data_IF_780680482929
#
_entry.id   IF_780680482929
#
_cell.length_a   1.000
_cell.length_b   1.000
_cell.length_c   1.000
_cell.angle_alpha   90.00
_cell.angle_beta   90.00
_cell.angle_gamma   90.00
#
_symmetry.space_group_name_H-M   'P 1'
#
loop_
_entity.id
_entity.type
_entity.pdbx_description
1 polymer ?
#
# COMPACT_ATOMS: atom_id res chain seq x y z
N UNK A 1 9.66 -24.27 29.97
CA UNK A 1 9.26 -24.35 28.54
C UNK A 1 9.49 -23.16 27.81
N UNK A 2 9.67 -23.39 26.69
CA UNK A 2 9.78 -22.02 25.67
C UNK A 2 8.35 -22.16 25.18
N UNK A 3 7.26 -21.29 25.15
CA UNK A 3 6.04 -20.75 24.95
C UNK A 3 5.69 -20.87 23.33
N UNK A 4 4.88 -21.97 23.10
CA UNK A 4 4.60 -22.51 21.51
C UNK A 4 3.50 -20.88 21.09
N UNK A 5 4.34 -20.26 20.01
CA UNK A 5 3.25 -19.47 19.13
C UNK A 5 3.06 -19.59 17.47
N UNK A 6 1.79 -19.65 17.51
CA UNK A 6 1.27 -20.16 16.12
C UNK A 6 1.03 -19.02 15.18
N UNK A 7 1.47 -18.45 14.04
CA UNK A 7 1.30 -17.63 13.37
C UNK A 7 0.20 -17.96 12.31
N UNK A 8 -1.22 -17.36 12.10
CA UNK A 8 -1.61 -17.15 10.98
C UNK A 8 -1.42 -16.19 9.76
N UNK A 9 -0.63 -16.69 8.86
CA UNK A 9 -0.29 -15.77 7.74
C UNK A 9 1.29 -15.20 7.34
N UNK A 10 1.55 -15.41 6.14
CA UNK A 10 3.01 -15.23 5.93
C UNK A 10 3.30 -14.06 5.00
N UNK A 11 2.58 -13.46 5.22
CA UNK A 11 2.73 -11.38 4.81
C UNK A 11 3.65 -10.80 5.92
N UNK A 12 3.82 -9.81 5.57
CA UNK A 12 4.89 -9.36 5.88
C UNK A 12 5.03 -8.78 7.77
N UNK A 13 3.77 -8.37 7.77
CA UNK A 13 3.00 -8.39 9.89
C UNK A 13 3.51 -10.16 10.36
N UNK A 14 2.93 -10.87 9.40
CA UNK A 14 3.27 -12.33 10.30
C UNK A 14 5.09 -12.93 10.25
N UNK A 15 5.79 -12.55 9.19
CA UNK A 15 6.82 -12.63 9.43
C UNK A 15 7.36 -11.65 10.45
N UNK A 16 7.51 -10.68 9.99
CA UNK A 16 8.08 -9.78 11.26
C UNK A 16 7.27 -9.99 12.74
N UNK A 17 6.38 -10.62 12.75
CA UNK A 17 5.76 -10.54 14.34
C UNK A 17 6.62 -12.33 14.85
N UNK A 18 7.05 -13.28 13.42
CA UNK A 18 7.59 -14.17 13.75
C UNK A 18 9.32 -13.75 13.62
N UNK A 19 9.67 -13.34 13.61
CA UNK A 19 11.21 -12.31 13.71
C UNK A 19 11.61 -12.23 15.27
N UNK A 20 10.48 -11.29 15.66
CA UNK A 20 10.40 -10.46 16.69
C UNK A 20 10.11 -11.77 18.05
N UNK A 21 9.63 -12.68 18.15
CA UNK A 21 9.15 -13.42 18.65
C UNK A 21 10.18 -14.72 18.74
N UNK A 22 10.81 -14.85 17.62
CA UNK A 22 11.88 -15.55 18.05
C UNK A 22 13.26 -14.92 18.17
N UNK A 23 13.96 -13.49 18.09
CA UNK A 23 14.37 -13.11 19.24
C UNK A 23 14.13 -12.95 20.94
N UNK A 24 13.00 -12.83 20.95
CA UNK A 24 12.39 -12.81 22.68
C UNK A 24 12.63 -14.68 23.11
N UNK A 25 13.02 -15.44 22.47
CA UNK A 25 13.53 -16.81 22.54
C UNK A 25 11.61 -17.46 22.66
N UNK A 26 10.82 -17.26 21.98
CA UNK A 26 9.52 -17.92 21.68
C UNK A 26 9.90 -18.93 20.72
N UNK A 27 8.92 -20.19 20.95
CA UNK A 27 9.09 -21.29 19.94
C UNK A 27 8.19 -21.04 18.79
N UNK A 28 8.21 -20.69 17.66
CA UNK A 28 7.37 -20.03 16.58
C UNK A 28 6.87 -20.89 15.60
N UNK A 29 5.78 -21.22 14.72
CA UNK A 29 5.97 -21.79 13.83
C UNK A 29 4.65 -20.32 13.03
N UNK A 30 5.25 -20.53 11.91
CA UNK A 30 4.43 -20.06 10.96
C UNK A 30 3.25 -20.35 9.73
N UNK A 31 2.44 -20.24 9.71
CA UNK A 31 1.22 -21.37 8.58
C UNK A 31 0.81 -20.10 7.52
N UNK A 32 1.35 -20.33 6.06
CA UNK A 32 0.52 -19.50 4.70
C UNK A 32 0.22 -20.58 4.33
N UNK A 33 -1.08 -20.42 3.84
CA UNK A 33 -1.71 -21.13 2.83
C UNK A 33 -1.76 -20.69 1.43
N UNK A 34 -0.81 -19.95 0.67
CA UNK A 34 0.24 -19.87 -0.38
C UNK A 34 1.59 -20.89 -0.25
N UNK A 35 1.92 -20.76 -1.67
CA UNK A 35 3.49 -21.05 -1.87
C UNK A 35 4.52 -20.70 -1.77
N UNK A 36 3.86 -19.08 -1.47
CA UNK A 36 5.00 -17.85 -1.78
C UNK A 36 4.88 -17.29 -0.51
N UNK A 37 5.19 -16.66 0.12
CA UNK A 37 5.64 -15.39 1.56
C UNK A 37 5.29 -14.01 0.98
N UNK A 38 4.63 -12.98 2.01
CA UNK A 38 5.19 -11.62 1.49
C UNK A 38 3.91 -11.54 1.54
N UNK A 39 2.27 -11.83 1.26
CA UNK A 39 1.24 -11.76 1.16
C UNK A 39 0.74 -10.53 0.51
N UNK A 40 0.82 -9.37 0.48
CA UNK A 40 0.50 -7.83 -0.60
C UNK A 40 1.72 -7.91 -0.82
N UNK A 41 2.86 -7.51 -0.38
CA UNK A 41 4.36 -7.43 -1.09
C UNK A 41 4.98 -8.75 -1.73
N UNK A 42 4.36 -9.80 -1.64
CA UNK A 42 4.93 -10.95 -2.56
C UNK A 42 5.19 -10.26 -3.90
N UNK A 43 6.44 -11.37 -4.65
CA UNK A 43 6.90 -11.12 -5.60
C UNK A 43 7.09 -12.13 -6.56
N UNK A 44 7.61 -11.95 -7.61
CA UNK A 44 7.72 -12.95 -8.98
C UNK A 44 8.92 -12.54 -9.28
N UNK A 45 10.04 -13.64 -9.57
CA UNK A 45 11.12 -13.16 -10.44
C UNK A 45 11.02 -12.84 -11.96
N UNK A 46 11.76 -11.76 -12.46
CA UNK A 46 12.15 -10.79 -13.84
C UNK A 46 13.62 -10.85 -14.10
N UNK A 47 13.78 -11.92 -14.77
CA UNK A 47 15.10 -11.99 -14.68
C UNK A 47 16.16 -12.21 -13.29
N UNK A 48 17.05 -11.30 -13.21
CA UNK A 48 17.90 -11.37 -12.35
C UNK A 48 17.09 -10.56 -10.71
N UNK A 49 16.24 -9.87 -11.21
CA UNK A 49 15.19 -8.99 -9.96
C UNK A 49 14.04 -10.07 -9.32
N UNK A 50 13.79 -9.62 -8.54
CA UNK A 50 12.14 -9.36 -7.83
C UNK A 50 10.99 -8.80 -8.26
N UNK A 51 10.28 -8.74 -9.00
CA UNK A 51 9.29 -7.91 -8.98
C UNK A 51 7.90 -7.46 -7.96
N UNK A 52 7.62 -6.64 -7.10
CA UNK A 52 6.59 -7.32 -6.98
C UNK A 52 5.34 -7.49 -7.59
N UNK A 53 3.97 -8.33 -6.95
CA UNK A 53 2.62 -8.53 -7.94
C UNK A 53 1.91 -7.33 -7.89
N UNK A 54 2.08 -6.25 -6.82
CA UNK A 54 1.58 -5.02 -7.09
C UNK A 54 2.39 -3.93 -6.62
N UNK A 55 2.30 -2.53 -7.37
CA UNK A 55 2.85 -1.66 -6.68
C UNK A 55 3.20 -1.34 -5.35
N UNK A 56 4.64 -1.28 -5.19
CA UNK A 56 4.56 -0.37 -4.12
C UNK A 56 6.07 0.19 -3.51
N UNK A 57 6.02 1.25 -2.75
CA UNK A 57 7.43 2.35 -2.60
C UNK A 57 7.00 2.85 -0.86
N UNK A 58 8.54 3.34 -1.12
CA UNK A 58 8.39 3.56 1.17
C UNK A 58 8.29 5.16 0.46
N UNK A 59 7.60 5.92 1.39
CA UNK A 59 8.36 7.40 1.89
C UNK A 59 9.45 7.50 2.50
N UNK A 60 9.90 8.85 2.55
CA UNK A 60 10.91 9.03 3.64
C UNK A 60 10.22 8.91 4.87
N UNK A 61 8.94 9.53 5.26
CA UNK A 61 8.46 9.39 6.42
C UNK A 61 8.35 8.21 7.27
N UNK A 62 8.32 7.37 6.26
CA UNK A 62 8.25 5.75 6.75
C UNK A 62 8.85 5.03 7.58
N UNK A 63 8.92 5.78 8.65
CA UNK A 63 10.79 5.52 9.80
C UNK A 63 10.84 4.51 9.88
N UNK A 64 9.48 3.33 10.23
CA UNK A 64 9.24 1.98 10.48
C UNK A 64 10.44 0.66 9.59
N UNK A 65 9.62 1.08 8.76
CA UNK A 65 10.06 0.02 7.63
C UNK A 65 11.70 0.35 7.29
N UNK A 66 12.24 1.82 7.39
CA UNK A 66 13.56 1.92 6.90
C UNK A 66 14.01 1.82 8.29
N UNK A 67 13.72 1.88 9.36
CA UNK A 67 14.28 1.07 10.55
C UNK A 67 14.92 -0.43 10.48
N UNK A 68 13.29 -0.59 9.59
CA UNK A 68 13.26 -2.53 9.78
C UNK A 68 14.46 -2.65 8.41
N UNK A 69 14.36 -1.96 7.63
CA UNK A 69 15.59 -2.24 6.52
C UNK A 69 17.04 -2.34 6.51
N UNK A 70 17.08 -1.43 7.93
CA UNK A 70 18.76 -1.03 8.24
C UNK A 70 18.81 -2.38 8.76
N UNK A 71 18.14 -2.88 10.22
CA UNK A 71 18.20 -3.81 11.06
C UNK A 71 18.52 -5.28 10.22
N UNK A 72 17.80 -5.18 8.91
CA UNK A 72 17.86 -6.21 8.28
C UNK A 72 18.98 -5.96 7.08
N UNK A 73 20.15 -5.29 7.26
CA UNK A 73 21.18 -4.87 6.51
C UNK A 73 21.22 -4.77 5.14
N UNK A 74 19.94 -4.26 4.74
CA UNK A 74 19.51 -4.04 3.36
C UNK A 74 19.10 -2.05 2.87
N UNK A 75 19.86 -1.58 4.12
CA UNK A 75 20.33 -0.12 3.97
C UNK A 75 20.48 0.58 2.82
N UNK A 76 21.67 -0.51 2.86
CA UNK A 76 22.67 -0.50 1.30
C UNK A 76 21.90 -0.31 -0.52
N UNK A 77 20.53 -1.10 -0.12
CA UNK A 77 19.64 -1.71 -1.11
C UNK A 77 18.58 -0.38 -1.24
N UNK A 78 18.01 -0.09 -0.39
CA UNK A 78 17.21 1.53 -0.40
C UNK A 78 17.61 2.54 -1.49
N UNK A 79 17.05 2.88 -2.55
CA UNK A 79 17.61 3.76 -3.56
C UNK A 79 16.17 4.88 -3.30
N UNK A 80 16.26 6.42 -3.38
CA UNK A 80 15.67 7.33 -3.60
C UNK A 80 15.38 7.68 -5.00
N UNK A 81 14.19 7.50 -4.85
CA UNK A 81 13.93 7.63 -7.07
C UNK A 81 13.11 9.12 -7.14
N UNK A 82 12.75 9.77 -7.89
CA UNK A 82 12.55 11.08 -8.37
C UNK A 82 11.17 10.39 -8.61
N UNK A 83 10.35 10.87 -7.90
CA UNK A 83 8.83 10.30 -8.41
C UNK A 83 8.34 11.56 -9.77
N UNK A 84 7.42 10.44 -10.65
CA UNK A 84 6.79 11.83 -12.19
C UNK A 84 5.69 11.37 -11.87
N UNK A 85 4.24 12.28 -12.21
CA UNK A 85 2.79 11.90 -11.92
C UNK A 85 1.71 12.94 -12.99
N UNK A 86 1.24 12.09 -13.47
CA UNK A 86 0.11 12.75 -14.45
C UNK A 86 -1.13 12.49 -14.12
N UNK A 87 -2.21 13.65 -14.41
CA UNK A 87 -3.34 12.87 -14.51
C UNK A 87 -4.12 12.25 -16.37
N UNK A 88 -4.48 11.69 -16.70
CA UNK A 88 -5.12 11.25 -17.75
C UNK A 88 -6.62 11.51 -18.09
N UNK A 89 -6.65 12.48 -18.32
CA UNK A 89 -8.32 13.32 -18.72
C UNK A 89 -8.30 13.84 -20.28
N UNK A 90 -9.23 13.28 -20.70
CA UNK A 90 -9.65 13.61 -22.44
C UNK A 90 -8.81 13.03 -23.47
N UNK A 91 -7.91 12.05 -23.33
CA UNK A 91 -7.07 11.65 -23.92
C UNK A 91 -5.69 12.48 -23.69
N UNK A 92 -5.29 13.48 -22.83
CA UNK A 92 -4.08 13.91 -22.94
C UNK A 92 -3.59 13.45 -21.07
N UNK A 93 -2.42 13.98 -20.99
CA UNK A 93 -1.70 13.78 -19.72
C UNK A 93 -1.59 15.17 -19.22
N UNK A 94 -1.97 15.36 -18.32
CA UNK A 94 -1.78 16.69 -17.70
C UNK A 94 -0.62 16.41 -16.29
N UNK A 95 0.48 16.88 -16.35
CA UNK A 95 1.52 17.10 -14.99
C UNK A 95 0.37 17.27 -13.65
N UNK A 96 1.12 16.91 -12.61
CA UNK A 96 -0.05 17.00 -11.60
C UNK A 96 1.06 16.90 -10.23
N UNK A 97 2.18 17.25 -10.11
CA UNK A 97 3.05 17.53 -8.84
C UNK A 97 3.42 18.67 -8.04
N UNK A 98 3.75 19.95 -9.16
CA UNK A 98 3.72 21.09 -8.64
C UNK A 98 2.74 22.07 -8.82
N UNK A 99 3.26 23.01 -8.14
CA UNK A 99 2.62 24.56 -7.94
C UNK A 99 1.90 25.07 -9.25
N UNK A 100 3.09 25.11 -10.08
CA UNK A 100 3.52 25.37 -11.49
C UNK A 100 2.23 24.47 -12.81
N UNK A 101 2.54 23.23 -12.02
CA UNK A 101 0.97 21.66 -12.83
C UNK A 101 0.05 22.22 -12.59
N UNK A 102 -0.56 22.85 -11.65
CA UNK A 102 -2.10 23.30 -10.89
C UNK A 102 -2.12 24.24 -11.50
N UNK A 103 -1.55 25.34 -11.52
CA UNK A 103 -1.96 26.60 -12.14
C UNK A 103 -2.25 26.51 -13.82
N UNK A 104 -1.68 25.55 -14.23
CA UNK A 104 -1.29 25.13 -16.29
C UNK A 104 -2.35 23.98 -15.90
N UNK A 105 -2.80 23.55 -14.85
CA UNK A 105 -4.15 22.32 -15.32
C UNK A 105 -5.16 22.91 -15.99
N UNK A 106 -5.44 23.23 -17.34
CA UNK A 106 -6.12 24.15 -18.17
C UNK A 106 -8.13 22.96 -17.89
N UNK A 107 -7.96 21.97 -17.77
CA UNK A 107 -9.27 21.19 -17.15
C UNK A 107 -10.49 22.36 -16.09
N UNK A 108 -8.99 22.58 -15.32
CA UNK A 108 -10.09 24.01 -14.17
C UNK A 108 -10.21 25.25 -14.73
N UNK A 109 -11.02 25.86 -14.19
CA UNK A 109 -10.61 27.81 -14.49
C UNK A 109 -9.96 27.99 -13.36
N UNK A 110 -9.12 29.21 -13.38
CA UNK A 110 -7.99 29.75 -12.58
C UNK A 110 -8.58 29.84 -11.21
N UNK A 111 -9.43 30.49 -11.00
CA UNK A 111 -10.03 30.31 -9.50
C UNK A 111 -10.22 29.06 -8.91
N UNK A 112 -10.39 27.55 -9.74
CA UNK A 112 -10.89 26.61 -8.94
C UNK A 112 -9.30 25.92 -9.12
N UNK A 113 -8.16 26.37 -9.66
CA UNK A 113 -6.88 26.04 -9.56
C UNK A 113 -6.31 26.65 -8.18
N UNK A 114 -6.45 28.37 -8.09
CA UNK A 114 -6.21 28.82 -7.06
C UNK A 114 -6.61 28.11 -5.57
N UNK A 115 -8.02 27.96 -6.09
CA UNK A 115 -8.49 27.45 -4.61
C UNK A 115 -7.80 26.50 -4.52
N UNK A 116 -7.81 25.18 -5.64
CA UNK A 116 -7.23 23.82 -5.23
C UNK A 116 -6.08 24.02 -4.44
N UNK A 117 -5.39 24.71 -4.90
CA UNK A 117 -3.45 25.51 -4.27
C UNK A 117 -3.71 25.76 -2.56
N UNK A 118 -4.95 26.74 -2.33
CA UNK A 118 -5.29 26.97 -0.81
C UNK A 118 -5.60 25.54 -0.26
N UNK A 119 -6.75 24.52 -0.68
CA UNK A 119 -6.48 23.73 -0.09
C UNK A 119 -5.46 22.65 0.20
N UNK A 120 -4.96 22.51 -0.99
CA UNK A 120 -3.60 21.49 -1.08
C UNK A 120 -2.74 22.23 0.12
N UNK A 121 -2.13 23.79 0.28
CA UNK A 121 -1.82 23.65 1.51
C UNK A 121 -1.76 23.78 2.69
N UNK A 122 -3.19 24.23 3.05
CA UNK A 122 -4.14 23.68 4.00
C UNK A 122 -3.90 22.07 4.74
N UNK A 123 -4.31 21.33 3.77
CA UNK A 123 -4.07 19.77 4.60
C UNK A 123 -2.69 19.49 4.04
N UNK A 124 -1.49 20.16 3.74
CA UNK A 124 -0.48 19.74 3.92
C UNK A 124 -0.12 19.75 5.40
N UNK A 125 0.07 21.39 6.07
CA UNK A 125 -0.04 22.30 7.02
C UNK A 125 -0.65 21.64 8.22
N UNK A 126 -1.98 21.33 7.61
CA UNK A 126 -2.48 20.33 9.09
C UNK A 126 -2.21 19.19 9.70
N UNK A 127 -2.05 18.95 11.23
CA UNK A 127 -1.72 17.78 11.50
C UNK A 127 -2.60 17.08 12.23
N UNK A 128 -3.93 17.61 12.60
CA UNK A 128 -4.84 17.21 13.87
C UNK A 128 -5.90 16.73 12.59
N UNK A 129 -5.26 15.46 12.34
CA UNK A 129 -6.28 14.83 11.41
C UNK A 129 -7.43 13.89 11.74
N UNK A 130 -7.64 13.85 13.32
CA UNK A 130 -8.92 13.45 13.95
C UNK A 130 -9.85 14.86 13.61
N UNK A 131 -9.88 15.46 13.25
CA UNK A 131 -10.90 16.28 12.83
C UNK A 131 -11.57 16.02 11.84
N UNK A 132 -11.21 15.51 10.84
CA UNK A 132 -11.36 14.54 9.63
C UNK A 132 -12.11 13.49 9.66
N UNK A 133 -12.11 12.56 10.46
CA UNK A 133 -12.62 11.59 11.23
C UNK A 133 -14.09 11.20 10.85
N UNK A 134 -15.00 12.05 11.29
CA UNK A 134 -16.52 12.26 11.17
C UNK A 134 -16.91 12.55 9.47
N UNK A 135 -16.01 13.05 9.18
CA UNK A 135 -15.94 13.90 7.57
C UNK A 135 -16.13 12.69 6.63
N UNK A 136 -17.10 12.84 5.38
CA UNK A 136 -16.84 12.50 4.03
C UNK A 136 -16.03 13.07 3.12
N UNK A 137 -15.30 12.62 3.35
CA UNK A 137 -14.01 12.75 1.67
C UNK A 137 -14.52 13.82 0.57
N UNK A 138 -15.71 12.82 0.05
CA UNK A 138 -16.35 13.58 -1.46
C UNK A 138 -17.29 14.99 -0.77
N UNK A 139 -17.83 14.87 0.60
CA UNK A 139 -18.55 16.15 0.94
C UNK A 139 -17.76 17.06 1.10
N UNK A 140 -16.28 16.84 1.94
CA UNK A 140 -15.46 18.13 1.99
C UNK A 140 -14.72 18.72 1.31
N UNK A 141 -14.25 17.48 -0.11
CA UNK A 141 -13.77 18.21 -1.05
C UNK A 141 -15.11 18.70 -1.79
N UNK A 142 -16.19 18.44 -1.97
CA UNK A 142 -16.93 19.33 -2.76
C UNK A 142 -17.19 20.86 -2.05
N UNK A 143 -17.23 20.71 -0.74
CA UNK A 143 -17.36 21.98 -0.16
C UNK A 143 -15.80 23.08 0.12
N UNK A 144 -14.98 22.58 0.17
CA UNK A 144 -14.06 23.38 0.16
C UNK A 144 -12.51 22.66 -1.09
N UNK A 145 -12.67 22.56 -2.13
CA UNK A 145 -12.17 21.97 -3.05
C UNK A 145 -12.87 22.97 -4.13
N UNK A 146 -14.37 22.84 -4.21
CA UNK A 146 -15.44 23.38 -4.97
C UNK A 146 -16.07 21.99 -6.19
N UNK A 147 -16.80 22.59 -6.62
CA UNK A 147 -17.84 21.78 -7.51
C UNK A 147 -16.61 20.94 -8.58
N UNK A 148 -16.25 22.22 -9.24
CA UNK A 148 -15.35 21.66 -10.36
C UNK A 148 -14.07 20.63 -9.99
N UNK A 149 -13.41 20.95 -9.23
CA UNK A 149 -12.61 20.26 -9.15
C UNK A 149 -12.81 18.91 -8.26
N UNK A 150 -13.62 18.67 -7.41
CA UNK A 150 -14.14 17.44 -7.22
C UNK A 150 -14.81 17.13 -8.15
N UNK A 151 -15.85 17.38 -8.86
CA UNK A 151 -16.23 16.52 -10.33
C UNK A 151 -15.12 15.87 -10.97
N UNK A 152 -14.33 16.62 -11.26
CA UNK A 152 -13.07 16.60 -12.23
C UNK A 152 -11.87 15.25 -11.73
N UNK A 153 -11.30 15.66 -10.92
CA UNK A 153 -10.53 15.07 -10.28
C UNK A 153 -10.75 14.39 -9.25
N UNK A 154 -11.45 14.60 -7.68
CA UNK A 154 -11.92 14.11 -6.70
C UNK A 154 -12.47 12.88 -6.75
N UNK A 155 -13.72 13.17 -7.86
CA UNK A 155 -15.07 12.24 -7.53
C UNK A 155 -14.30 11.07 -8.70
N UNK A 156 -13.84 10.94 -9.34
CA UNK A 156 -13.41 10.33 -10.49
C UNK A 156 -12.26 9.26 -9.54
N UNK A 157 -11.62 9.94 -8.76
CA UNK A 157 -10.38 9.42 -8.28
C UNK A 157 -10.89 8.17 -7.26
N UNK A 158 -11.79 9.01 -6.45
CA UNK A 158 -12.62 8.22 -5.51
C UNK A 158 -13.34 7.26 -5.61
N UNK A 159 -14.22 7.60 -6.77
CA UNK A 159 -15.04 6.45 -7.44
C UNK A 159 -14.08 5.59 -8.18
N UNK A 160 -12.64 5.62 -8.47
CA UNK A 160 -12.07 4.67 -9.08
C UNK A 160 -11.92 3.87 -8.33
N UNK A 161 -11.13 4.37 -7.06
CA UNK A 161 -10.48 3.75 -5.99
C UNK A 161 -11.44 2.80 -5.01
N UNK A 162 -12.59 3.24 -4.73
CA UNK A 162 -13.72 2.86 -3.84
C UNK A 162 -14.94 2.44 -4.31
N UNK A 163 -15.16 2.45 -5.93
CA UNK A 163 -16.42 2.21 -6.81
C UNK A 163 -17.54 2.80 -5.82
N UNK A 164 -18.44 1.75 -6.05
CA UNK A 164 -20.00 2.55 -5.11
C UNK A 164 -19.74 2.68 -3.63
N UNK A 165 -18.76 2.66 -2.83
CA UNK A 165 -18.26 2.93 -1.64
C UNK A 165 -17.77 4.25 -1.28
N UNK A 166 -17.30 4.98 -2.50
CA UNK A 166 -16.11 6.53 -2.44
C UNK A 166 -17.49 7.43 -1.46
N UNK A 167 -18.42 7.54 -1.48
CA UNK A 167 -19.49 8.42 -0.74
C UNK A 167 -19.32 7.77 1.10
N UNK A 168 -18.93 6.61 1.20
CA UNK A 168 -18.27 6.22 3.01
C UNK A 168 -17.22 6.80 3.34
N UNK A 169 -16.12 7.05 2.21
CA UNK A 169 -14.64 7.19 2.58
C UNK A 169 -14.75 8.07 3.14
N UNK A 170 -13.76 7.89 4.98
CA UNK A 170 -13.57 8.83 5.76
C UNK A 170 -12.32 10.03 5.20
N UNK A 171 -12.59 12.05 5.56
CA UNK A 171 -11.74 12.91 5.08
C UNK A 171 -10.46 12.47 5.51
N UNK A 172 -10.60 11.89 7.10
CA UNK A 172 -9.16 11.63 7.12
C UNK A 172 -8.05 10.54 6.17
N UNK A 173 -8.72 9.73 6.08
CA UNK A 173 -7.98 8.75 4.49
C UNK A 173 -7.49 9.63 3.75
N UNK A 174 -8.22 10.76 2.91
CA UNK A 174 -7.86 11.02 2.02
C UNK A 174 -6.38 12.46 2.62
N UNK A 175 -6.67 13.23 3.87
CA UNK A 175 -5.98 13.79 4.38
C UNK A 175 -4.62 13.33 4.62
N UNK A 176 -4.57 12.07 5.09
CA UNK A 176 -3.38 11.33 5.17
C UNK A 176 -2.69 10.88 3.52
N UNK A 177 -3.33 10.65 2.77
CA UNK A 177 -3.03 10.15 1.24
C UNK A 177 -2.49 11.46 0.91
N UNK A 178 -2.75 12.83 0.95
CA UNK A 178 -1.99 14.29 0.61
C UNK A 178 -1.16 14.79 1.77
N UNK A 179 -1.63 14.40 2.72
CA UNK A 179 0.09 14.70 3.78
C UNK A 179 1.04 13.90 3.55
N UNK A 180 0.83 12.62 3.78
CA UNK A 180 2.15 11.60 3.23
C UNK A 180 2.87 12.25 2.17
N UNK A 181 2.56 12.33 1.24
CA UNK A 181 2.81 12.55 -0.13
C UNK A 181 4.04 13.77 -0.29
N UNK A 182 2.91 14.87 0.83
CA UNK A 182 3.90 16.50 1.09
C UNK A 182 4.67 16.30 1.70
N UNK A 183 5.20 15.32 2.83
CA UNK A 183 6.12 15.28 3.55
C UNK A 183 7.38 14.42 2.60
N UNK A 184 6.76 13.60 1.58
CA UNK A 184 7.92 13.12 0.93
C UNK A 184 8.70 14.08 -0.22
N UNK A 185 8.39 14.75 -0.32
CA UNK A 185 8.88 16.11 -1.11
C UNK A 185 10.21 16.54 -0.25
N UNK A 186 11.67 16.50 -0.72
CA UNK A 186 12.66 17.28 0.01
C UNK A 186 12.49 18.56 -0.12
N UNK A 187 13.08 19.06 0.70
CA UNK A 187 13.18 21.00 0.69
C UNK A 187 11.77 21.90 -0.29
N UNK A 188 10.72 21.47 -0.86
CA UNK A 188 9.90 21.51 -1.83
C UNK A 188 10.13 21.09 -3.06
N UNK A 189 10.87 20.88 -3.48
CA UNK A 189 11.34 19.92 -4.58
C UNK A 189 10.33 18.70 -4.98
N UNK A 190 10.58 17.83 -5.51
CA UNK A 190 9.61 16.79 -6.30
C UNK A 190 9.54 15.78 -5.50
N UNK A 191 8.53 14.52 -5.69
CA UNK A 191 8.13 13.82 -4.50
C UNK A 191 9.18 12.49 -4.49
N UNK A 192 10.60 12.50 -3.93
CA UNK A 192 10.95 11.14 -3.81
C UNK A 192 10.30 10.08 -3.17
N UNK A 193 10.41 8.47 -3.72
CA UNK A 193 9.89 7.35 -3.44
C UNK A 193 11.01 6.31 -3.47
N UNK A 194 11.12 5.97 -2.23
CA UNK A 194 12.37 4.21 -1.91
C UNK A 194 11.80 3.11 -2.41
N UNK A 195 12.65 2.95 -3.02
CA UNK A 195 12.78 1.60 -3.60
C UNK A 195 14.19 0.14 -3.60
N UNK A 196 13.74 -0.75 -2.61
CA UNK A 196 14.85 -1.67 -2.54
C UNK A 196 15.31 -2.25 -3.88
N UNK A 197 16.67 -1.94 -4.44
CA UNK A 197 17.29 -3.40 -5.89
C UNK A 197 17.35 -4.42 -5.39
N UNK A 198 16.70 -5.26 -6.12
CA UNK A 198 16.23 -5.90 -6.21
C UNK A 198 14.69 -6.77 -5.54
N UNK A 199 13.94 -5.68 -5.21
CA UNK A 199 12.23 -6.35 -4.94
C UNK A 199 12.39 -5.79 -3.55
N UNK A 200 11.47 -5.72 -2.71
CA UNK A 200 10.39 -5.92 -1.40
C UNK A 200 10.76 -7.65 -1.13
N UNK A 201 10.97 -8.30 -2.13
CA UNK A 201 11.30 -9.78 -1.62
C UNK A 201 12.83 -9.83 -0.83
N UNK A 202 14.18 -8.99 -0.97
CA UNK A 202 14.62 -8.80 -0.26
C UNK A 202 13.73 -8.48 1.48
N UNK A 203 13.19 -8.38 1.96
CA UNK A 203 12.57 -8.40 3.15
C UNK A 203 11.95 -9.50 3.92
N UNK A 204 11.59 -10.00 2.65
CA UNK A 204 10.57 -11.38 3.33
C UNK A 204 12.12 -12.34 3.30
N UNK A 205 12.70 -12.82 2.03
CA UNK A 205 13.91 -13.11 2.24
C UNK A 205 14.80 -13.30 3.12
N UNK A 206 15.14 -12.21 4.02
CA UNK A 206 16.13 -11.64 5.13
C UNK A 206 15.40 -12.12 6.55
N UNK A 207 14.41 -11.80 6.65
CA UNK A 207 13.37 -12.18 7.86
C UNK A 207 12.86 -13.48 7.94
N UNK A 208 12.93 -14.48 6.94
CA UNK A 208 12.80 -15.99 6.67
C UNK A 208 14.36 -16.43 7.19
N UNK A 209 14.84 -16.31 6.75
CA UNK A 209 16.29 -16.42 6.96
C UNK A 209 16.65 -16.44 8.64
N UNK A 210 16.79 -15.21 9.46
CA UNK A 210 16.91 -14.87 10.71
C UNK A 210 15.50 -15.50 11.48
N UNK A 211 14.05 -16.12 11.17
CA UNK A 211 13.46 -16.64 11.81
C UNK A 211 13.74 -18.10 11.89
N UNK A 212 14.52 -18.72 10.65
CA UNK A 212 14.69 -20.25 10.48
C UNK A 212 16.13 -20.21 11.22
N UNK A 213 16.76 -19.42 11.20
CA UNK A 213 18.54 -19.34 12.22
C UNK A 213 18.17 -19.37 13.77
N UNK A 214 16.75 -19.08 13.81
CA UNK A 214 16.86 -18.57 15.91
C UNK A 214 15.55 -19.82 16.22
N UNK A 215 15.97 -21.35 14.94
CA UNK A 215 14.77 -21.95 15.30
C UNK A 215 13.07 -22.06 14.79
N UNK A 216 12.86 -20.52 14.34
CA UNK A 216 10.95 -21.15 14.05
C UNK A 216 11.06 -21.55 12.43
N UNK A 217 9.65 -22.04 12.81
CA UNK A 217 9.51 -22.87 11.16
C UNK A 217 8.25 -22.20 10.67
N UNK A 218 8.42 -22.31 9.03
CA UNK A 218 7.27 -21.83 8.07
C UNK A 218 6.80 -23.15 7.70
N UNK A 219 5.68 -22.93 7.01
CA UNK A 219 4.61 -24.05 6.58
C UNK A 219 3.96 -23.36 5.77
N UNK A 220 4.29 -23.60 4.26
CA UNK A 220 3.91 -23.47 3.00
C UNK A 220 2.72 -24.38 2.86
N UNK A 221 2.06 -23.97 1.62
CA UNK A 221 0.66 -24.60 1.41
C UNK A 221 -0.20 -25.35 2.51
N UNK A 222 -0.56 -24.26 3.54
CA UNK A 222 -0.97 -25.28 4.87
C UNK A 222 -1.76 -24.16 5.41
N UNK A 223 -3.09 -24.15 4.74
CA UNK A 223 -4.04 -23.48 5.04
C UNK A 223 -4.83 -23.62 6.69
N UNK A 224 -4.64 -22.59 7.77
CA UNK A 224 -5.76 -22.56 8.96
C UNK A 224 -6.69 -22.70 8.63
N UNK A 225 -7.78 -23.52 8.70
CA UNK A 225 -9.24 -23.82 8.32
C UNK A 225 -10.02 -24.11 9.78
N UNK A 226 -9.00 -24.22 10.94
CA UNK A 226 -10.21 -24.14 12.33
C UNK A 226 -8.72 -24.42 13.37
N UNK A 227 -8.66 -23.28 14.18
CA UNK A 227 -8.03 -23.03 15.34
C UNK A 227 -7.27 -24.09 16.20
N UNK A 228 -8.56 -25.63 16.22
CA UNK A 228 -8.02 -26.98 16.68
C UNK A 228 -7.38 -27.23 16.14
N UNK A 229 -6.41 -26.71 14.41
CA UNK A 229 -5.51 -27.39 13.99
C UNK A 229 -4.48 -27.17 14.73
N UNK A 230 -4.25 -25.91 15.80
CA UNK A 230 -3.06 -25.73 16.44
C UNK A 230 -3.12 -25.47 17.93
N UNK A 231 -3.93 -26.80 17.98
CA UNK A 231 -4.38 -27.07 19.72
C UNK A 231 -2.41 -27.39 20.79
N UNK A 232 -1.74 -27.51 19.78
CA UNK A 232 -0.74 -27.55 20.45
C UNK A 232 0.03 -26.32 20.65
N UNK A 233 0.03 -25.24 20.69
CA UNK A 233 -0.10 -23.48 20.53
C UNK A 233 -0.55 -22.99 21.61
N UNK A 234 0.38 -22.62 22.66
CA UNK A 234 0.23 -22.01 24.23
C UNK A 234 -0.52 -20.06 23.62
N UNK A 235 -0.63 -19.69 22.56
CA UNK A 235 -1.17 -18.35 21.70
C UNK A 235 -1.06 -18.83 20.23
N UNK A 236 -1.94 -17.92 19.58
CA UNK A 236 -2.08 -18.05 18.38
C UNK A 236 -2.18 -16.49 18.20
N UNK A 237 -2.02 -16.26 17.11
CA UNK A 237 -1.94 -14.59 16.05
C UNK A 237 -2.14 -14.68 14.47
N UNK A 238 -3.44 -14.00 14.51
CA UNK A 238 -3.71 -13.98 13.06
C UNK A 238 -3.32 -12.35 12.31
N UNK A 239 -2.26 -12.78 11.44
CA UNK A 239 -1.91 -11.88 10.76
C UNK A 239 -2.99 -11.64 9.15
N UNK A 240 -3.96 -12.87 9.20
CA UNK A 240 -4.96 -12.03 8.25
C UNK A 240 -6.32 -11.06 8.30
N UNK A 241 -6.89 -11.02 7.40
CA UNK A 241 -7.81 -9.80 7.57
C UNK A 241 -9.04 -10.70 8.57
N UNK A 242 -10.14 -9.53 8.69
CA UNK A 242 -10.89 -9.92 9.69
C UNK A 242 -11.73 -10.54 9.08
N UNK A 243 -12.51 -10.86 7.69
CA UNK A 243 -13.26 -11.34 7.43
C UNK A 243 -13.11 -12.76 7.44
N UNK A 244 -11.86 -13.18 6.75
CA UNK A 244 -11.03 -14.57 6.57
C UNK A 244 -10.91 -15.17 8.01
N UNK A 245 -10.14 -14.72 9.06
CA UNK A 245 -10.38 -14.55 10.35
C UNK A 245 -11.90 -15.53 10.93
N UNK A 246 -12.78 -14.32 10.61
CA UNK A 246 -13.99 -15.00 11.20
C UNK A 246 -14.43 -16.09 10.57
N UNK A 247 -14.09 -16.66 9.11
CA UNK A 247 -14.34 -17.86 8.75
C UNK A 247 -13.85 -19.16 9.87
N UNK A 248 -13.00 -18.57 10.67
CA UNK A 248 -11.54 -19.71 11.51
C UNK A 248 -12.49 -19.74 12.53
N UNK A 249 -13.04 -18.48 13.20
CA UNK A 249 -13.34 -18.59 14.30
C UNK A 249 -15.01 -18.99 14.57
N UNK A 250 -15.72 -18.62 13.31
CA UNK A 250 -17.16 -19.74 13.13
C UNK A 250 -17.31 -20.82 13.42
N UNK A 251 -15.83 -21.67 12.86
CA UNK A 251 -15.78 -23.50 13.06
C UNK A 251 -15.91 -23.81 14.21
N UNK A 252 -15.41 -22.70 15.13
CA UNK A 252 -14.74 -23.12 16.36
C UNK A 252 -16.27 -22.63 17.84
N UNK A 253 -17.17 -22.40 16.99
CA UNK A 253 -18.47 -21.78 17.66
C UNK A 253 -17.91 -20.66 18.77
N UNK A 254 -17.15 -19.88 18.40
CA UNK A 254 -16.50 -18.91 19.69
C UNK A 254 -17.75 -17.81 19.43
N UNK A 255 -17.68 -16.93 20.31
CA UNK A 255 -18.30 -15.30 20.64
C UNK A 255 -18.76 -15.07 19.55
N UNK A 256 -20.62 -14.78 19.27
CA UNK A 256 -21.26 -14.36 18.35
C UNK A 256 -20.98 -12.60 17.87
N UNK A 257 -20.77 -12.08 19.00
CA UNK A 257 -20.78 -10.65 19.15
C UNK A 257 -19.02 -10.49 18.60
N UNK A 258 -18.34 -10.97 18.41
CA UNK A 258 -16.83 -10.83 18.04
C UNK A 258 -16.73 -11.23 16.91
N UNK A 259 -17.37 -12.58 16.72
CA UNK A 259 -17.71 -12.86 15.08
C UNK A 259 -18.50 -11.89 14.07
N UNK A 260 -19.62 -10.88 14.61
CA UNK A 260 -19.97 -9.41 13.80
C UNK A 260 -19.05 -8.82 14.14
N UNK A 261 -18.53 -8.19 14.86
CA UNK A 261 -17.79 -7.11 15.20
C UNK A 261 -16.24 -7.84 13.86
N UNK A 262 -15.89 -9.04 13.73
CA UNK A 262 -14.61 -8.91 12.67
C UNK A 262 -15.51 -8.68 11.32
N UNK A 263 -15.97 -9.24 10.94
CA UNK A 263 -17.47 -9.23 9.97
C UNK A 263 -17.60 -7.68 9.56
N UNK A 264 -18.07 -6.86 10.01
CA UNK A 264 -18.56 -5.46 9.87
C UNK A 264 -17.70 -4.62 9.37
N UNK A 265 -16.09 -4.99 8.94
CA UNK A 265 -15.53 -4.14 7.74
C UNK A 265 -16.08 -4.84 6.27
N UNK A 266 -16.05 -3.46 5.66
CA UNK A 266 -16.39 -4.09 4.63
C UNK A 266 -14.97 -3.72 3.65
N UNK A 267 -14.41 -4.99 2.73
CA UNK A 267 -13.20 -4.83 2.13
C UNK A 267 -13.81 -4.52 0.58
N UNK A 268 -12.53 -4.24 -0.38
CA UNK A 268 -13.03 -4.10 -2.12
C UNK A 268 -11.84 -5.10 -2.01
N UNK A 269 -12.27 -5.83 -3.48
CA UNK A 269 -10.95 -6.36 -3.95
C UNK A 269 -9.63 -5.76 -5.06
N UNK A 270 -8.85 -5.98 -5.34
CA UNK A 270 -7.82 -5.29 -6.24
C UNK A 270 -7.64 -6.01 -7.11
N UNK A 271 -7.81 -5.85 -8.54
CA UNK A 271 -6.66 -6.20 -9.28
C UNK A 271 -5.60 -5.57 -9.75
N UNK A 272 -4.57 -6.57 -9.83
CA UNK A 272 -3.26 -5.63 -10.21
C UNK A 272 -2.93 -6.58 -11.50
N UNK A 273 -2.04 -5.39 -12.89
CA UNK A 273 -2.27 -6.80 -13.96
C UNK A 273 -0.75 -5.96 -14.07
N UNK A 274 0.74 -6.92 -14.02
CA UNK A 274 1.52 -6.65 -14.54
C UNK A 274 2.22 -6.93 -16.03
N UNK A 275 2.13 -6.05 -16.89
CA UNK A 275 2.60 -6.60 -18.01
C UNK A 275 4.13 -5.87 -18.50
N UNK A 276 4.98 -6.53 -19.73
CA UNK A 276 5.86 -5.87 -20.04
C UNK A 276 5.62 -5.81 -21.53
N UNK A 277 6.55 -4.43 -21.73
CA UNK A 277 6.29 -4.54 -23.18
C UNK A 277 7.36 -3.66 -23.78
N UNK A 278 8.09 -3.34 -24.91
CA UNK A 278 8.92 -2.24 -25.40
C UNK A 278 8.42 -1.22 -26.24
N UNK A 279 7.52 -0.83 -25.58
CA UNK A 279 6.93 0.00 -26.59
C UNK A 279 6.46 1.16 -24.71
N UNK A 280 7.31 2.68 -25.12
CA UNK A 280 7.19 3.45 -23.84
C UNK A 280 6.02 3.74 -24.20
N UNK A 281 5.56 3.75 -23.29
CA UNK A 281 3.64 4.56 -23.25
C UNK A 281 3.61 5.87 -22.65
N UNK A 282 4.64 6.30 -21.47
CA UNK A 282 4.67 7.46 -20.89
C UNK A 282 6.06 7.69 -20.46
N UNK A 283 6.28 9.15 -19.89
CA UNK A 283 7.62 9.50 -19.64
C UNK A 283 7.13 9.44 -18.15
N UNK A 284 5.90 9.55 -17.58
CA UNK A 284 5.53 9.75 -16.34
C UNK A 284 5.75 8.09 -15.19
N UNK A 285 5.88 7.97 -14.33
CA UNK A 285 6.12 6.71 -13.75
C UNK A 285 4.27 6.17 -13.01
N UNK A 286 3.83 7.08 -12.72
CA UNK A 286 2.46 7.52 -12.11
C UNK A 286 1.08 8.16 -12.56
N UNK A 287 0.20 7.63 -13.21
CA UNK A 287 -1.11 8.08 -14.11
C UNK A 287 -2.16 8.01 -13.27
N UNK A 288 -2.86 8.91 -12.75
CA UNK A 288 -4.14 9.27 -12.37
C UNK A 288 -5.28 8.45 -13.45
N UNK A 289 -6.10 8.10 -13.68
CA UNK A 289 -6.89 7.81 -14.65
C UNK A 289 -8.16 8.74 -14.57
N UNK A 290 -8.38 10.16 -15.00
CA UNK A 290 -9.59 11.04 -14.83
C UNK A 290 -10.72 10.52 -15.71
N UNK A 291 -11.15 8.85 -16.11
CA UNK A 291 -11.98 8.64 -17.08
C UNK A 291 -12.88 8.06 -16.41
N UNK A 292 -14.12 7.89 -16.28
CA UNK A 292 -15.06 7.37 -16.18
C UNK A 292 -15.51 6.38 -16.62
N UNK A 293 -14.75 5.92 -17.69
CA UNK A 293 -14.73 4.43 -19.04
C UNK A 293 -13.52 4.13 -18.89
N UNK A 294 -12.62 4.55 -18.11
CA UNK A 294 -11.37 3.33 -18.24
C UNK A 294 -11.83 2.64 -17.00
N UNK A 295 -11.34 1.11 -17.73
CA UNK A 295 -11.27 -0.31 -16.80
C UNK A 295 -10.45 -0.20 -15.32
N UNK A 296 -9.60 0.82 -15.18
CA UNK A 296 -8.67 0.48 -14.24
C UNK A 296 -8.22 2.34 -13.98
N UNK A 297 -7.94 2.03 -12.20
CA UNK A 297 -8.12 3.64 -11.88
C UNK A 297 -6.59 4.63 -11.87
N UNK A 298 -5.78 3.77 -12.19
CA UNK A 298 -3.88 3.83 -12.50
C UNK A 298 -3.75 2.97 -13.39
N UNK A 299 -2.17 3.47 -14.12
CA UNK A 299 -1.29 2.75 -14.72
C UNK A 299 -0.34 3.73 -14.37
N UNK A 300 0.99 2.65 -14.27
CA UNK A 300 2.28 2.31 -13.36
C UNK A 300 3.22 2.18 -13.97
N UNK A 301 4.29 3.41 -14.92
CA UNK A 301 5.28 2.63 -15.44
C UNK A 301 6.54 2.39 -14.58
N UNK A 302 7.02 1.44 -14.15
CA UNK A 302 7.97 1.36 -12.97
C UNK A 302 8.83 1.67 -13.34
N UNK A 303 9.38 1.41 -14.96
CA UNK A 303 10.59 1.23 -15.50
C UNK A 303 10.88 2.94 -15.18
N UNK A 304 10.22 3.62 -15.50
CA UNK A 304 10.12 5.19 -15.34
C UNK A 304 10.66 5.55 -13.71
N UNK A 305 10.33 4.97 -13.03
CA UNK A 305 10.87 5.02 -11.52
C UNK A 305 12.63 5.12 -11.16
N UNK A 306 12.53 3.53 -11.30
CA UNK A 306 13.81 2.64 -11.26
C UNK A 306 14.76 2.02 -12.55
N UNK A 307 14.49 2.71 -13.55
CA UNK A 307 15.26 2.63 -14.80
C UNK A 307 14.70 1.03 -15.70
N UNK A 308 15.30 0.87 -16.91
CA UNK A 308 14.92 -0.09 -17.48
C UNK A 308 16.23 -1.03 -17.26
N UNK A 309 17.59 -0.66 -17.26
CA UNK A 309 18.62 -1.67 -17.31
C UNK A 309 18.01 -3.27 -16.14
N UNK A 310 17.45 -2.73 -15.45
CA UNK A 310 16.45 -4.12 -14.43
C UNK A 310 15.76 -4.87 -15.05
N UNK A 311 15.18 -4.46 -16.25
CA UNK A 311 14.22 -5.18 -17.28
C UNK A 311 14.94 -5.90 -18.07
N UNK A 312 16.36 -5.68 -18.86
CA UNK A 312 16.91 -5.80 -19.44
C UNK A 312 16.53 -4.87 -20.95
N UNK A 313 16.37 -4.00 -20.41
CA UNK A 313 16.50 -2.35 -21.21
C UNK A 313 15.19 -2.78 -22.19
N UNK A 314 14.15 -3.17 -21.55
CA UNK A 314 12.92 -3.30 -22.42
C UNK A 314 11.96 -2.46 -21.70
#
# INVERSE_FOLDING_TARGET
>A
MKKNISIIGGGLTGLLIAYRLSEADYKVSVYEKNKELGGLVSSFKQGSIYLEKSYHHIFKGDKNIIQLINELDLGSKLKWYTSSIANYMDRRLYPFMSAVDLLKFSPLKLKDRIRMGGVALYLQKENRWQKFEKEKAWKWMKKWGGESAYLKIWQLLLRGKFHNLYKQVSMAWLWARINTRAKSAKNGGKEELGYLDGGFYLIIDELVKRIKNKGGRIFLNKEIKRISQLKDSDKIIASIDSNNFAKIVEREKLDIDYIKKLKSIKYLAYIGVVFKSKQSLSDYYWHNINDSKSPFLAFIQHSNLVGKERYGNS
#
